data_IF_736985211678
#
_entry.id   IF_736985211678
#
_cell.length_a   1.000
_cell.length_b   1.000
_cell.length_c   1.000
_cell.angle_alpha   90.00
_cell.angle_beta   90.00
_cell.angle_gamma   90.00
#
_symmetry.space_group_name_H-M   'P 1'
#
loop_
_entity.id
_entity.type
_entity.pdbx_description
1 polymer ?
#
# COMPACT_ATOMS: atom_id res chain seq x y z
N UNK A 1 -17.94 -2.79 -2.91
CA UNK A 1 -17.37 -1.88 -4.17
C UNK A 1 -16.34 -3.20 -5.00
N UNK A 2 -16.50 -2.35 -6.58
CA UNK A 2 -15.71 -3.30 -7.26
C UNK A 2 -13.82 -3.32 -7.07
N UNK A 3 -13.35 -4.09 -6.66
CA UNK A 3 -12.29 -3.56 -6.83
C UNK A 3 -10.95 -3.72 -7.75
N UNK A 4 -11.62 -4.18 -8.48
CA UNK A 4 -11.20 -4.99 -9.88
C UNK A 4 -9.98 -3.92 -10.65
N UNK A 5 -8.70 -3.81 -10.81
CA UNK A 5 -8.42 -2.81 -11.12
C UNK A 5 -7.39 -1.97 -9.95
N UNK A 6 -7.29 -2.45 -9.00
CA UNK A 6 -6.76 -2.15 -7.54
C UNK A 6 -5.82 -3.08 -6.80
N UNK A 7 -4.31 -3.29 -6.20
CA UNK A 7 -3.82 -3.82 -5.02
C UNK A 7 -4.31 -4.35 -4.42
N UNK A 8 -5.51 -4.43 -4.16
CA UNK A 8 -6.58 -5.36 -3.43
C UNK A 8 -7.23 -6.15 -3.63
N UNK A 9 -7.16 -5.70 -4.85
CA UNK A 9 -8.24 -7.16 -6.01
C UNK A 9 -7.69 -8.65 -5.57
N UNK A 10 -8.54 -9.46 -5.17
CA UNK A 10 -8.43 -10.58 -4.56
C UNK A 10 -6.96 -11.18 -3.76
N UNK A 11 -7.00 -10.57 -3.03
CA UNK A 11 -6.44 -10.12 -1.56
C UNK A 11 -7.00 -10.76 -0.75
N UNK A 12 -6.76 -11.79 0.28
CA UNK A 12 -7.71 -12.03 1.48
C UNK A 12 -7.10 -11.12 2.64
N UNK A 13 -7.45 -9.92 2.12
CA UNK A 13 -6.70 -8.87 3.44
C UNK A 13 -7.80 -7.94 3.31
N UNK A 14 -8.42 -8.35 4.90
CA UNK A 14 -9.92 -7.21 5.01
C UNK A 14 -9.41 -5.48 4.81
N UNK A 15 -9.94 -4.51 5.02
CA UNK A 15 -10.04 -3.20 5.00
C UNK A 15 -8.52 -2.91 5.52
N UNK A 16 -9.23 -2.85 7.24
CA UNK A 16 -8.59 -2.57 8.34
C UNK A 16 -7.07 -3.00 8.33
N UNK A 17 -6.28 -4.19 7.67
CA UNK A 17 -5.48 -5.36 7.48
C UNK A 17 -4.52 -4.20 6.61
N UNK A 18 -5.52 -3.97 5.44
CA UNK A 18 -4.95 -2.91 4.27
C UNK A 18 -4.41 -1.50 4.97
N UNK A 19 -5.43 -0.87 5.72
CA UNK A 19 -5.22 0.36 5.81
C UNK A 19 -4.29 0.34 7.44
N UNK A 20 -3.64 -0.62 7.45
CA UNK A 20 -2.74 -0.74 8.94
C UNK A 20 -1.47 -0.86 7.99
N UNK A 21 -1.14 -1.66 7.18
CA UNK A 21 -0.07 -1.67 6.09
C UNK A 21 0.39 -0.36 5.58
N UNK A 22 -0.84 0.48 4.90
CA UNK A 22 -0.71 1.97 4.34
C UNK A 22 -0.33 2.42 5.31
N UNK A 23 -0.29 2.44 6.65
CA UNK A 23 -0.24 3.88 7.75
C UNK A 23 1.14 3.60 8.11
N UNK A 24 1.35 2.21 8.14
CA UNK A 24 2.94 1.52 8.96
C UNK A 24 3.46 1.78 8.03
N UNK A 25 3.63 2.15 6.56
CA UNK A 25 4.71 2.54 5.49
C UNK A 25 4.69 3.91 5.11
N UNK A 26 3.36 4.70 5.22
CA UNK A 26 3.46 6.14 5.72
C UNK A 26 4.39 6.70 6.72
N UNK A 27 4.61 5.85 7.97
CA UNK A 27 5.42 6.05 8.64
C UNK A 27 6.74 5.64 8.78
N UNK A 28 7.39 5.57 7.31
CA UNK A 28 8.22 4.73 7.09
C UNK A 28 9.18 3.62 7.54
N UNK A 29 7.93 2.62 8.10
CA UNK A 29 8.37 1.42 8.31
C UNK A 29 8.76 0.46 7.50
N UNK A 30 10.20 -0.27 7.72
CA UNK A 30 10.64 -1.22 6.62
C UNK A 30 9.58 -2.77 6.31
N UNK A 31 9.47 -2.94 5.11
CA UNK A 31 8.62 -4.15 5.32
C UNK A 31 8.74 -5.36 6.20
N UNK A 32 10.15 -5.90 6.48
CA UNK A 32 10.06 -6.17 7.90
C UNK A 32 9.29 -6.16 9.20
N UNK A 33 9.73 -4.67 9.06
CA UNK A 33 8.98 -4.43 10.88
C UNK A 33 7.01 -4.29 10.54
N UNK A 34 6.91 -4.12 9.40
CA UNK A 34 5.48 -3.98 9.03
C UNK A 34 5.06 -5.18 8.92
N UNK A 35 6.05 -6.80 8.49
CA UNK A 35 5.88 -8.13 9.37
C UNK A 35 5.21 -8.48 10.42
N UNK A 36 6.01 -7.82 11.56
CA UNK A 36 6.12 -8.22 12.51
C UNK A 36 5.05 -7.90 13.63
N UNK A 37 4.77 -6.53 12.95
CA UNK A 37 3.59 -5.52 13.33
C UNK A 37 1.76 -6.27 13.02
N UNK A 38 1.97 -6.74 11.45
CA UNK A 38 0.67 -7.06 11.09
C UNK A 38 0.40 -8.80 11.05
N UNK A 39 1.68 -9.56 11.22
CA UNK A 39 1.75 -10.61 10.95
C UNK A 39 1.72 -11.18 9.58
N UNK A 40 1.41 -10.58 8.38
CA UNK A 40 1.63 -10.64 7.33
C UNK A 40 2.36 -11.18 7.02
N UNK A 41 2.40 -11.99 6.00
CA UNK A 41 4.12 -12.22 5.20
C UNK A 41 4.77 -11.12 4.77
N UNK A 42 6.04 -10.91 4.49
CA UNK A 42 6.86 -9.84 3.61
C UNK A 42 6.53 -9.75 2.41
N UNK A 43 5.92 -11.38 1.99
CA UNK A 43 5.89 -10.98 0.59
C UNK A 43 4.74 -10.70 -0.31
N UNK A 44 3.17 -10.88 1.30
CA UNK A 44 2.35 -10.30 1.13
C UNK A 44 2.14 -8.75 1.14
N UNK A 45 2.56 -8.32 1.95
CA UNK A 45 2.92 -6.80 1.97
C UNK A 45 3.54 -6.10 0.91
N UNK A 46 4.81 -6.79 0.64
CA UNK A 46 5.33 -6.25 -0.89
C UNK A 46 4.56 -6.77 -2.12
N UNK A 47 3.93 -7.27 -2.56
CA UNK A 47 2.95 -7.51 -3.44
C UNK A 47 1.95 -6.28 -3.15
N UNK A 48 1.64 -6.10 -1.86
CA UNK A 48 0.57 -5.28 -1.80
C UNK A 48 1.41 -3.61 -2.44
N UNK A 49 2.44 -3.60 -1.55
CA UNK A 49 3.14 -2.16 -1.77
C UNK A 49 3.07 -1.93 -2.98
N UNK A 50 3.56 -3.19 -4.28
CA UNK A 50 4.29 -3.00 -5.63
C UNK A 50 2.83 -2.71 -6.53
N UNK A 51 2.01 -3.50 -6.05
CA UNK A 51 0.97 -3.97 -7.16
C UNK A 51 0.22 -2.43 -6.96
N UNK A 52 0.50 -1.69 -6.21
CA UNK A 52 -0.09 -0.25 -5.89
C UNK A 52 0.25 0.92 -6.89
N UNK A 53 -1.14 0.73 -7.89
CA UNK A 53 -1.02 1.82 -9.15
C UNK A 53 -1.63 2.60 -9.00
N UNK A 54 -1.16 4.19 -9.60
CA UNK A 54 -2.15 5.12 -9.28
C UNK A 54 -3.54 5.40 -10.54
N UNK A 55 -4.33 5.30 -10.12
CA UNK A 55 -5.46 5.45 -10.65
C UNK A 55 -6.61 5.92 -10.02
N UNK A 56 -7.72 5.82 -10.94
CA UNK A 56 -9.12 7.00 -10.24
C UNK A 56 -9.34 6.05 -8.67
N UNK A 57 -9.52 4.25 -8.95
CA UNK A 57 -9.96 3.82 -8.19
C UNK A 57 -9.41 3.22 -7.00
N UNK A 58 -7.76 3.46 -7.34
CA UNK A 58 -7.01 3.14 -5.88
C UNK A 58 -6.94 4.66 -4.72
N UNK A 59 -7.53 6.22 -5.96
CA UNK A 59 -7.38 6.94 -5.10
C UNK A 59 -9.11 6.99 -4.16
N UNK A 60 -9.86 6.42 -5.01
CA UNK A 60 -11.14 6.59 -4.30
C UNK A 60 -11.50 5.74 -2.83
N UNK A 61 -10.53 4.00 -3.27
CA UNK A 61 -10.55 3.38 -2.09
C UNK A 61 -9.59 4.05 -1.10
N UNK A 62 -8.62 4.30 -1.19
CA UNK A 62 -7.42 5.29 -0.07
C UNK A 62 -8.60 6.12 0.63
N UNK A 63 -9.56 7.33 0.11
CA UNK A 63 -9.97 7.68 0.28
C UNK A 63 -11.42 7.51 1.65
N UNK A 64 -11.93 6.56 0.58
CA UNK A 64 -13.51 6.41 0.90
C UNK A 64 -13.51 5.07 1.65
N UNK A 65 -12.46 4.39 1.45
CA UNK A 65 -12.69 2.74 2.19
C UNK A 65 -11.48 2.43 3.01
N UNK A 66 -10.08 3.25 3.24
CA UNK A 66 -9.03 2.94 4.61
C UNK A 66 -8.88 4.44 5.15
N UNK A 67 -10.19 5.82 5.05
CA UNK A 67 -9.99 6.92 5.12
C UNK A 67 -8.54 7.75 5.59
N UNK A 68 -7.91 7.47 4.13
CA UNK A 68 -6.37 8.43 3.97
C UNK A 68 -7.32 10.17 3.58
N UNK A 69 -6.13 10.91 4.50
CA UNK A 69 -6.35 12.03 3.99
C UNK A 69 -6.03 12.76 2.29
N UNK A 70 -6.12 13.73 1.96
CA UNK A 70 -5.62 13.68 0.56
C UNK A 70 -4.23 14.20 1.09
N UNK A 71 -3.03 14.56 1.69
CA UNK A 71 -2.03 14.93 2.03
C UNK A 71 -1.34 13.39 2.40
N UNK A 72 -2.16 12.36 3.54
CA UNK A 72 -1.33 11.28 3.75
C UNK A 72 -1.10 10.57 1.75
N UNK A 73 -2.45 10.65 1.25
CA UNK A 73 -2.42 9.97 0.21
C UNK A 73 -1.28 10.61 -1.02
N UNK A 74 -1.05 12.09 -1.10
CA UNK A 74 0.18 12.08 -1.85
C UNK A 74 1.52 11.80 -1.35
N UNK A 75 1.91 11.79 0.09
CA UNK A 75 2.95 11.59 1.07
C UNK A 75 3.21 9.82 0.25
N UNK A 76 2.06 9.02 0.10
CA UNK A 76 2.41 7.96 -0.15
C UNK A 76 2.87 7.49 -1.41
N UNK A 77 2.02 8.34 -2.33
CA UNK A 77 2.83 8.32 -3.64
C UNK A 77 4.00 8.15 -3.83
N UNK A 78 4.50 9.58 -3.17
CA UNK A 78 5.88 9.68 -3.18
C UNK A 78 6.61 8.95 -2.23
N UNK A 79 6.15 7.79 -1.58
CA UNK A 79 7.17 6.95 -0.98
C UNK A 79 6.92 5.25 -1.95
N UNK A 80 5.71 5.65 -2.78
CA UNK A 80 5.81 4.80 -3.42
C UNK A 80 6.76 4.49 -4.94
N UNK A 81 6.62 5.98 -5.21
CA UNK A 81 7.11 6.37 -6.18
C UNK A 81 9.12 5.72 -6.24
N UNK A 82 9.45 6.47 -4.84
CA UNK A 82 11.01 6.18 -4.76
C UNK A 82 11.09 5.43 -4.10
N UNK A 83 10.33 3.84 -3.96
CA UNK A 83 10.72 3.07 -3.57
C UNK A 83 10.64 1.49 -4.74
N UNK A 84 10.11 2.51 -5.95
CA UNK A 84 10.27 1.65 -7.37
C UNK A 84 11.67 2.20 -8.08
N UNK A 85 11.73 3.36 -7.90
CA UNK A 85 12.94 4.12 -8.16
C UNK A 85 14.76 2.95 -7.92
N UNK A 86 14.24 2.79 -6.69
CA UNK A 86 15.12 2.26 -5.49
C UNK A 86 15.30 0.56 -6.31
N UNK A 87 14.26 0.15 -6.18
CA UNK A 87 13.91 -1.49 -7.12
C UNK A 87 14.45 -1.51 -8.47
N UNK A 88 14.48 -0.37 -9.15
CA UNK A 88 15.15 -0.56 -10.71
C UNK A 88 16.32 -0.20 -10.70
N UNK A 89 17.25 0.73 -9.87
CA UNK A 89 18.60 1.01 -9.71
C UNK A 89 19.23 -0.24 -9.21
N UNK A 90 18.89 -1.69 -8.95
CA UNK A 90 19.28 -2.51 -8.69
C UNK A 90 19.16 -3.45 -9.74
N UNK A 91 19.15 -3.05 -10.76
CA UNK A 91 19.39 -3.75 -11.95
C UNK A 91 20.27 -3.59 -12.81
#
# INVERSE_FOLDING_TARGET
MDTKGTAVYRKHLSADEIRLIYRLFLEKNGIRSIERITGHHRDTISHLIKDTVKNQKTEEYFVKQIGLTASECEKLWGLLEKKRETSRNKL
#
